data_IF_800073038983
#
_entry.id   IF_800073038983
#
_cell.length_a   1.000
_cell.length_b   1.000
_cell.length_c   1.000
_cell.angle_alpha   90.00
_cell.angle_beta   90.00
_cell.angle_gamma   90.00
#
_symmetry.space_group_name_H-M   'P 1'
#
loop_
_entity.id
_entity.type
_entity.pdbx_description
1 polymer ?
#
# COMPACT_ATOMS: atom_id res chain seq x y z
N UNK A 1 -16.53 -7.32 -23.47
CA UNK A 1 -17.46 -7.69 -22.48
C UNK A 1 -16.62 -6.81 -21.79
N UNK A 2 -17.19 -5.60 -21.58
CA UNK A 2 -16.79 -4.64 -20.30
C UNK A 2 -16.75 -5.27 -18.44
N UNK A 3 -16.05 -5.63 -18.01
CA UNK A 3 -16.37 -5.86 -16.87
C UNK A 3 -16.89 -5.16 -16.24
N UNK A 4 -17.77 -5.10 -15.17
CA UNK A 4 -18.52 -3.89 -14.48
C UNK A 4 -18.13 -3.90 -13.27
N UNK A 5 -17.95 -3.47 -12.24
CA UNK A 5 -18.53 -3.61 -10.66
C UNK A 5 -18.77 -2.74 -9.74
N UNK A 6 -19.28 -3.07 -9.27
CA UNK A 6 -20.23 -1.94 -8.46
C UNK A 6 -19.31 -1.46 -7.35
N UNK A 7 -18.89 -0.11 -7.27
CA UNK A 7 -18.71 0.55 -5.83
C UNK A 7 -19.67 0.99 -5.03
N UNK A 8 -19.36 0.90 -3.52
CA UNK A 8 -20.62 1.16 -2.95
C UNK A 8 -19.53 2.78 -1.98
N UNK A 9 -20.71 3.21 -1.52
CA UNK A 9 -19.81 4.24 -0.31
C UNK A 9 -19.08 4.10 0.35
N UNK A 10 -18.24 4.79 1.11
CA UNK A 10 -17.37 4.42 2.25
C UNK A 10 -17.76 4.42 3.25
N UNK A 11 -18.91 5.38 3.04
CA UNK A 11 -20.00 5.17 4.52
C UNK A 11 -20.69 4.32 4.86
N UNK A 12 -20.98 3.27 4.14
CA UNK A 12 -22.14 2.02 4.59
C UNK A 12 -21.24 0.84 5.11
N UNK A 13 -19.47 1.01 5.05
CA UNK A 13 -18.69 -0.08 5.72
C UNK A 13 -18.61 0.45 7.17
N UNK A 14 -18.47 -0.20 8.15
CA UNK A 14 -18.08 -0.07 9.39
C UNK A 14 -16.85 -0.63 9.65
N UNK A 15 -16.57 0.28 10.25
CA UNK A 15 -14.63 0.25 10.76
C UNK A 15 -14.89 -0.46 12.51
N UNK A 16 -14.37 -1.14 13.08
CA UNK A 16 -14.30 -1.50 14.61
C UNK A 16 -12.84 -1.82 14.51
N UNK A 17 -12.21 -2.54 15.65
CA UNK A 17 -10.90 -2.07 16.22
C UNK A 17 -10.94 -3.19 16.79
N UNK A 18 -9.76 -4.35 16.32
CA UNK A 18 -9.22 -5.63 16.76
C UNK A 18 -7.90 -5.53 17.37
N UNK A 19 -7.35 -6.37 18.36
CA UNK A 19 -6.04 -7.02 18.85
C UNK A 19 -5.25 -6.68 17.90
N UNK A 20 -3.75 -5.98 18.42
CA UNK A 20 -2.98 -5.38 17.51
C UNK A 20 -2.00 -6.74 17.15
N UNK A 21 -1.54 -6.76 15.36
CA UNK A 21 -0.71 -7.73 15.18
C UNK A 21 0.78 -7.28 15.25
N UNK A 22 1.43 -8.31 15.71
CA UNK A 22 2.27 -8.31 15.64
C UNK A 22 3.34 -8.15 14.27
N UNK A 23 4.45 -7.70 14.43
CA UNK A 23 4.95 -7.44 13.31
C UNK A 23 5.96 -8.90 13.21
N UNK A 24 5.83 -8.79 11.76
CA UNK A 24 6.69 -10.40 11.24
C UNK A 24 8.19 -10.61 11.67
N UNK A 25 8.77 -9.55 10.43
CA UNK A 25 10.07 -9.48 10.78
C UNK A 25 10.34 -8.06 11.59
N UNK A 26 11.71 -8.18 12.23
CA UNK A 26 12.10 -6.81 12.69
C UNK A 26 12.77 -5.91 11.87
N UNK A 27 13.59 -6.50 10.95
CA UNK A 27 14.31 -5.84 9.76
C UNK A 27 13.99 -6.16 8.29
N UNK A 28 14.38 -5.01 7.31
CA UNK A 28 14.78 -5.58 6.30
C UNK A 28 15.44 -7.35 5.87
N UNK A 29 16.56 -7.11 6.33
CA UNK A 29 17.74 -8.31 6.42
C UNK A 29 17.06 -9.48 7.02
N UNK A 30 16.30 -9.52 8.05
CA UNK A 30 15.36 -10.98 8.55
C UNK A 30 14.21 -11.66 7.58
N UNK A 31 13.84 -10.33 7.02
CA UNK A 31 12.71 -10.60 5.75
C UNK A 31 13.15 -11.26 5.02
N UNK A 32 14.40 -10.67 4.29
CA UNK A 32 15.21 -11.24 3.60
C UNK A 32 15.45 -12.75 3.46
N UNK A 33 16.33 -12.63 4.84
CA UNK A 33 16.68 -14.28 5.50
C UNK A 33 15.37 -14.90 5.51
N UNK A 34 14.26 -14.63 6.02
CA UNK A 34 13.38 -15.54 6.16
C UNK A 34 12.68 -15.86 4.75
N UNK A 35 12.90 -15.35 3.97
CA UNK A 35 12.63 -15.61 2.84
C UNK A 35 13.33 -16.45 1.35
N UNK A 36 14.72 -16.44 2.01
CA UNK A 36 15.80 -17.42 1.71
C UNK A 36 15.90 -18.99 2.58
N UNK A 37 15.54 -18.64 3.68
CA UNK A 37 15.53 -19.96 4.00
C UNK A 37 13.88 -20.84 3.74
N UNK A 38 12.69 -19.98 3.55
CA UNK A 38 11.51 -20.43 3.07
C UNK A 38 11.84 -20.90 1.75
N UNK A 39 12.53 -20.50 0.75
CA UNK A 39 13.48 -20.89 -1.01
C UNK A 39 13.86 -22.18 -0.64
N UNK A 40 14.37 -22.56 0.23
CA UNK A 40 15.17 -23.51 0.46
C UNK A 40 14.56 -25.07 0.61
N UNK A 41 13.71 -24.72 1.69
CA UNK A 41 12.84 -25.24 2.08
C UNK A 41 11.03 -26.29 1.18
N UNK A 42 11.04 -24.89 0.63
CA UNK A 42 9.69 -24.94 -0.01
C UNK A 42 9.43 -24.45 -1.58
N UNK A 43 11.02 -23.20 -1.92
CA UNK A 43 10.99 -22.97 -3.46
C UNK A 43 10.24 -21.76 -3.37
N UNK A 44 9.58 -21.45 -4.45
CA UNK A 44 9.21 -19.85 -5.03
C UNK A 44 7.98 -19.27 -4.06
N UNK A 45 8.12 -18.18 -3.24
CA UNK A 45 7.12 -18.30 -2.36
C UNK A 45 6.07 -17.25 -3.17
N UNK A 46 4.94 -17.59 -2.96
CA UNK A 46 3.26 -17.25 -3.33
C UNK A 46 2.73 -15.86 -2.68
N UNK A 47 2.27 -15.05 -3.25
CA UNK A 47 2.04 -14.24 -2.35
C UNK A 47 0.45 -13.53 -2.93
N UNK A 48 -0.50 -13.01 -2.57
CA UNK A 48 -1.11 -12.62 -3.16
C UNK A 48 -1.84 -11.40 -2.30
N UNK A 49 -2.47 -10.41 -2.89
CA UNK A 49 -3.11 -9.35 -2.49
C UNK A 49 -4.09 -8.78 -2.66
N UNK A 50 -5.32 -8.29 -1.94
CA UNK A 50 -6.73 -7.83 -2.31
C UNK A 50 -6.98 -6.09 -2.74
N UNK A 51 -7.12 -6.17 -3.94
CA UNK A 51 -7.61 -4.32 -3.91
C UNK A 51 -9.17 -4.44 -3.96
N UNK A 52 -9.37 -3.79 -2.74
CA UNK A 52 -10.65 -3.43 -2.24
C UNK A 52 -10.94 -2.52 -2.52
N UNK A 53 -12.05 -2.25 -3.73
CA UNK A 53 -12.25 -0.77 -4.17
C UNK A 53 -14.18 -0.39 -3.63
N UNK A 54 -13.64 1.12 -3.26
CA UNK A 54 -14.96 1.60 -2.36
C UNK A 54 -15.20 2.85 -3.42
N UNK A 55 -16.19 3.60 -3.40
CA UNK A 55 -16.12 5.38 -3.52
C UNK A 55 -16.37 6.12 -2.26
N UNK A 56 -15.82 7.18 -2.48
CA UNK A 56 -16.20 8.39 -2.16
C UNK A 56 -16.53 9.91 -2.82
N UNK A 57 -17.69 10.14 -2.27
CA UNK A 57 -18.39 11.44 -3.71
C UNK A 57 -18.09 11.13 -4.96
N UNK A 58 -18.22 9.63 -5.44
CA UNK A 58 -18.54 9.48 -6.77
C UNK A 58 -16.96 9.36 -7.21
N UNK A 59 -16.18 8.96 -6.19
CA UNK A 59 -14.43 9.28 -6.73
C UNK A 59 -14.00 7.54 -6.31
N UNK A 60 -13.29 6.79 -7.27
CA UNK A 60 -12.85 5.64 -6.51
C UNK A 60 -11.86 4.96 -5.45
N UNK A 61 -11.62 4.61 -4.39
CA UNK A 61 -10.73 4.74 -3.47
C UNK A 61 -10.29 3.34 -3.17
N UNK A 62 -9.25 3.16 -2.74
CA UNK A 62 -8.51 1.90 -2.50
C UNK A 62 -8.31 1.70 -1.17
N UNK A 63 -8.65 0.50 -0.54
CA UNK A 63 -8.40 0.54 1.22
C UNK A 63 -7.20 -0.19 0.75
N UNK A 64 -6.02 0.31 1.90
CA UNK A 64 -4.98 0.06 2.33
C UNK A 64 -4.41 -0.09 3.89
N UNK A 65 -4.07 -1.29 4.39
CA UNK A 65 -3.55 -0.78 5.55
C UNK A 65 -1.55 -0.08 5.87
N UNK A 66 -2.16 0.74 6.69
CA UNK A 66 -1.08 1.60 6.76
C UNK A 66 -0.54 1.12 8.27
N UNK A 67 1.04 1.00 8.14
CA UNK A 67 1.59 0.60 9.67
C UNK A 67 1.81 1.46 10.39
N UNK A 68 1.43 1.51 11.61
CA UNK A 68 1.00 2.71 12.50
C UNK A 68 2.73 2.43 12.94
N UNK A 69 3.86 4.00 13.45
CA UNK A 69 5.02 3.96 13.91
C UNK A 69 5.80 3.23 13.32
N UNK A 70 5.76 3.38 11.64
CA UNK A 70 6.92 3.02 11.22
C UNK A 70 7.86 4.22 10.59
N UNK A 71 8.52 4.68 11.92
CA UNK A 71 9.69 5.63 11.89
C UNK A 71 10.22 4.68 11.75
N UNK A 72 11.11 4.71 10.43
CA UNK A 72 12.34 4.47 10.40
C UNK A 72 12.91 2.98 10.02
N UNK A 73 12.29 3.20 8.59
CA UNK A 73 12.76 2.27 7.60
C UNK A 73 13.39 2.97 6.24
N UNK A 74 14.70 3.48 6.10
CA UNK A 74 15.39 3.75 4.89
C UNK A 74 15.16 3.06 4.01
N UNK A 75 14.29 3.61 3.10
CA UNK A 75 14.59 2.36 1.71
C UNK A 75 16.00 3.32 1.07
N UNK A 76 17.02 2.54 1.74
CA UNK A 76 18.06 2.79 0.96
C UNK A 76 18.09 2.64 -0.31
N UNK A 77 17.31 3.71 -1.16
CA UNK A 77 17.65 3.78 -2.85
C UNK A 77 19.28 4.99 -3.05
N UNK A 78 19.75 3.83 -2.54
CA UNK A 78 21.03 4.86 -3.37
C UNK A 78 21.23 4.42 -4.98
N UNK A 79 20.57 5.28 -5.46
CA UNK A 79 21.22 4.90 -7.04
C UNK A 79 22.73 4.73 -7.04
N UNK A 80 23.19 3.60 -7.34
CA UNK A 80 24.41 2.90 -7.73
C UNK A 80 24.24 2.42 -8.97
N UNK A 81 23.74 2.78 -10.10
CA UNK A 81 24.62 2.21 -10.88
C UNK A 81 24.03 2.79 -12.51
N UNK A 82 24.61 4.03 -13.18
CA UNK A 82 25.00 4.57 -14.45
C UNK A 82 26.23 4.63 -14.82
N UNK A 83 26.58 3.53 -14.16
CA UNK A 83 28.24 3.27 -15.03
C UNK A 83 28.18 3.36 -16.61
N UNK A 84 27.90 4.22 -16.82
CA UNK A 84 27.96 4.58 -18.65
C UNK A 84 29.43 5.41 -18.57
N UNK A 85 30.31 4.07 -18.99
CA UNK A 85 31.88 4.19 -19.61
C UNK A 85 32.17 5.14 -20.33
N UNK A 86 32.32 6.44 -20.18
CA UNK A 86 32.87 7.28 -21.69
C UNK A 86 34.44 7.84 -21.05
N UNK A 87 35.54 7.37 -21.63
CA UNK A 87 36.91 7.60 -21.49
C UNK A 87 36.89 9.48 -21.84
N UNK A 88 38.26 9.69 -21.22
CA UNK A 88 38.62 10.94 -21.05
C UNK A 88 39.32 11.66 -22.63
N UNK A 89 38.78 13.08 -22.90
CA UNK A 89 39.52 13.84 -23.97
C UNK A 89 39.96 15.57 -22.88
N UNK A 90 41.02 15.47 -22.87
CA UNK A 90 41.39 17.10 -22.49
C UNK A 90 40.89 18.11 -23.10
N UNK A 91 41.27 18.83 -21.59
CA UNK A 91 41.44 20.52 -22.51
C UNK A 91 40.88 21.93 -22.93
N UNK A 92 40.31 22.70 -22.46
CA UNK A 92 41.14 23.83 -22.27
C UNK A 92 39.98 25.05 -21.80
N UNK A 93 41.33 25.51 -21.04
CA UNK A 93 40.76 26.85 -20.35
C UNK A 93 40.01 27.84 -20.99
N UNK A 94 38.84 28.81 -20.19
CA UNK A 94 38.99 30.34 -20.54
C UNK A 94 38.51 30.83 -19.81
N UNK A 95 38.79 31.88 -18.61
CA UNK A 95 37.92 32.47 -17.76
C UNK A 95 36.76 33.34 -17.93
N UNK A 96 35.76 33.89 -17.54
CA UNK A 96 35.64 35.35 -17.35
C UNK A 96 34.15 35.87 -16.02
N UNK A 97 34.86 36.36 -15.15
CA UNK A 97 33.79 37.52 -14.55
C UNK A 97 32.03 37.67 -14.46
N UNK A 98 31.84 37.85 -13.06
CA UNK A 98 30.69 38.86 -12.75
C UNK A 98 30.44 40.17 -13.54
N UNK A 99 29.43 40.53 -12.82
CA UNK A 99 29.33 41.51 -11.63
C UNK A 99 27.67 40.96 -11.18
N UNK A 100 27.86 40.96 -9.59
CA UNK A 100 27.11 41.38 -9.11
C UNK A 100 25.80 42.59 -8.84
N UNK A 101 24.59 42.61 -8.84
CA UNK A 101 23.63 43.18 -8.01
C UNK A 101 22.72 43.18 -6.93
N UNK A 102 22.38 44.20 -6.31
CA UNK A 102 21.86 44.00 -5.16
C UNK A 102 19.84 43.74 -5.52
N UNK A 103 19.55 42.90 -4.42
CA UNK A 103 18.43 43.85 -3.76
C UNK A 103 17.65 43.09 -2.71
N UNK A 104 18.02 43.63 -1.06
CA UNK A 104 17.46 43.33 -0.07
C UNK A 104 15.94 44.02 -0.23
N UNK A 105 15.01 43.36 0.80
CA UNK A 105 14.35 44.10 1.28
C UNK A 105 13.27 42.88 1.81
N UNK A 106 13.11 42.79 3.39
CA UNK A 106 12.68 42.86 4.60
C UNK A 106 11.66 41.72 4.72
N UNK A 107 11.89 41.08 5.61
CA UNK A 107 10.86 40.54 7.14
C UNK A 107 9.78 40.95 7.16
N UNK A 108 8.45 40.24 7.17
CA UNK A 108 7.34 40.28 7.32
C UNK A 108 6.47 38.92 7.82
N UNK A 109 6.19 39.37 9.24
CA UNK A 109 5.40 37.91 9.63
C UNK A 109 4.14 38.23 10.13
N UNK A 110 3.26 36.96 9.85
CA UNK A 110 1.99 36.93 10.23
C UNK A 110 1.89 35.69 11.02
N UNK A 111 2.16 35.30 12.59
CA UNK A 111 1.51 34.20 13.20
C UNK A 111 0.38 34.58 13.85
N UNK A 112 -0.80 33.89 13.39
CA UNK A 112 -2.44 33.63 13.93
C UNK A 112 -2.66 32.28 14.82
N UNK A 113 -2.47 32.59 16.11
CA UNK A 113 -2.80 31.65 17.26
C UNK A 113 -4.35 31.17 16.95
N UNK A 114 -4.24 29.89 16.97
CA UNK A 114 -5.98 29.24 17.62
C UNK A 114 -5.84 28.22 18.23
N UNK A 115 -5.80 28.58 19.48
CA UNK A 115 -5.49 27.45 20.78
C UNK A 115 -6.77 26.71 21.27
N UNK A 116 -7.16 25.81 20.40
CA UNK A 116 -7.76 24.96 21.22
C UNK A 116 -7.86 23.73 22.29
N UNK A 117 -8.47 24.27 23.16
CA UNK A 117 -8.21 23.27 24.86
C UNK A 117 -8.50 21.96 24.81
N UNK A 118 -7.38 21.31 24.88
CA UNK A 118 -7.71 19.43 25.14
C UNK A 118 -8.81 19.20 26.27
N UNK A 119 -9.74 18.34 26.08
CA UNK A 119 -10.30 17.84 27.07
C UNK A 119 -9.94 16.42 27.04
N UNK A 120 -10.14 15.86 28.22
CA UNK A 120 -9.57 14.03 28.39
C UNK A 120 -10.99 13.30 28.03
N UNK A 121 -11.54 13.04 27.08
CA UNK A 121 -12.67 11.34 26.97
C UNK A 121 -11.92 10.33 25.71
N UNK A 122 -11.82 9.18 27.27
CA UNK A 122 -11.89 8.44 26.08
C UNK A 122 -13.09 8.05 25.38
N UNK A 123 -12.82 7.52 24.27
CA UNK A 123 -13.06 6.67 23.50
C UNK A 123 -12.35 6.54 22.38
N UNK A 124 -11.60 5.78 21.83
CA UNK A 124 -11.19 5.50 20.47
C UNK A 124 -11.70 4.34 19.61
N UNK A 125 -12.28 5.74 18.97
CA UNK A 125 -13.08 5.06 17.33
C UNK A 125 -11.88 4.91 16.45
N UNK A 126 -12.22 3.99 15.58
CA UNK A 126 -11.11 3.91 14.45
C UNK A 126 -11.23 5.08 13.64
N UNK A 127 -10.25 5.74 13.32
CA UNK A 127 -10.46 7.13 12.31
C UNK A 127 -9.85 6.39 10.70
N UNK A 128 -10.75 6.33 10.26
CA UNK A 128 -10.60 6.60 8.91
C UNK A 128 -10.15 8.09 8.51
N UNK A 129 -9.64 8.51 8.00
CA UNK A 129 -8.30 9.36 7.74
C UNK A 129 -8.59 9.94 6.54
N UNK A 130 -8.81 11.21 5.82
CA UNK A 130 -9.07 11.88 4.93
C UNK A 130 -7.84 12.39 5.26
N UNK A 131 -6.61 12.39 4.52
CA UNK A 131 -5.68 13.30 4.79
C UNK A 131 -5.66 14.04 3.56
N UNK A 132 -6.01 15.05 4.46
CA UNK A 132 -5.31 16.84 3.51
C UNK A 132 -4.00 17.12 4.95
N UNK A 133 -3.39 17.92 3.56
CA UNK A 133 -2.30 18.60 3.92
C UNK A 133 -0.79 18.17 4.34
N UNK A 134 0.29 19.04 3.69
CA UNK A 134 1.42 18.72 3.27
C UNK A 134 2.56 19.19 4.50
N UNK A 135 2.92 18.28 5.50
CA UNK A 135 3.95 18.27 6.02
C UNK A 135 4.84 17.57 6.88
N UNK A 136 6.17 17.36 6.41
CA UNK A 136 6.62 15.86 7.53
C UNK A 136 6.97 14.48 6.23
N UNK A 137 7.55 14.29 5.37
CA UNK A 137 8.32 13.29 4.41
C UNK A 137 8.72 12.10 5.63
N UNK A 138 7.63 11.47 6.75
CA UNK A 138 7.54 10.04 7.16
C UNK A 138 7.16 9.55 5.45
N UNK A 139 8.00 8.40 5.76
CA UNK A 139 7.69 7.61 4.11
C UNK A 139 6.39 6.69 4.72
N UNK A 140 5.58 6.82 4.02
CA UNK A 140 4.22 6.59 4.45
C UNK A 140 4.14 4.74 4.04
N UNK A 141 4.15 3.94 4.99
CA UNK A 141 4.36 2.62 5.11
C UNK A 141 2.39 2.16 4.86
N UNK A 142 2.55 1.89 3.89
CA UNK A 142 0.73 1.17 3.44
C UNK A 142 1.38 -0.21 2.84
N UNK A 143 0.32 -1.02 3.15
CA UNK A 143 0.17 -2.45 2.01
C UNK A 143 -1.20 -2.24 2.02
N UNK A 144 -1.62 -3.43 0.25
CA UNK A 144 -2.72 -4.32 -0.14
C UNK A 144 -2.93 -5.03 1.38
N UNK A 145 -4.74 -5.06 1.48
CA UNK A 145 -4.60 -6.48 2.43
C UNK A 145 -4.07 -7.65 2.21
N UNK A 146 -3.50 -8.81 2.09
CA UNK A 146 -3.14 -10.04 2.08
C UNK A 146 -1.80 -10.68 2.54
N UNK A 147 -1.51 -11.64 2.16
CA UNK A 147 0.15 -12.10 2.17
C UNK A 147 0.37 -13.51 1.51
N UNK A 148 1.52 -13.89 1.91
CA UNK A 148 2.32 -15.33 1.39
C UNK A 148 1.43 -16.73 1.94
N UNK A 149 1.18 -17.23 1.20
CA UNK A 149 0.14 -18.85 0.42
C UNK A 149 1.21 -19.18 1.59
N UNK A 150 0.54 -20.43 2.16
CA UNK A 150 1.44 -21.93 2.77
C UNK A 150 1.76 -22.91 0.76
N UNK A 151 2.49 -23.81 1.13
CA UNK A 151 2.81 -24.87 -0.15
C UNK A 151 1.16 -25.33 -0.38
N UNK A 152 1.19 -25.36 -1.35
CA UNK A 152 0.02 -26.04 -2.21
C UNK A 152 -1.07 -25.98 -1.65
N UNK A 153 -1.21 -24.24 -1.63
CA UNK A 153 -2.62 -23.56 -0.83
C UNK A 153 -3.19 -23.09 -2.29
N UNK A 154 -4.31 -23.04 -2.49
CA UNK A 154 -5.10 -22.39 -3.51
C UNK A 154 -5.44 -21.09 -3.25
N UNK A 155 -5.01 -19.91 -4.59
CA UNK A 155 -4.60 -18.48 -4.39
C UNK A 155 -5.99 -17.92 -4.25
N UNK A 156 -7.04 -17.79 -4.22
CA UNK A 156 -8.46 -17.21 -3.73
C UNK A 156 -8.68 -18.12 -2.79
N UNK A 157 -9.13 -18.95 -2.58
CA UNK A 157 -9.11 -19.56 -0.90
C UNK A 157 -8.40 -19.10 0.17
N UNK A 158 -6.63 -18.80 -0.34
CA UNK A 158 -5.81 -18.34 0.54
C UNK A 158 -6.18 -16.70 0.53
N UNK A 159 -6.65 -16.17 -0.60
CA UNK A 159 -6.73 -14.54 -0.38
C UNK A 159 -7.97 -14.38 0.27
N UNK A 160 -8.57 -15.00 0.45
CA UNK A 160 -10.19 -15.29 1.53
C UNK A 160 -9.71 -14.97 2.68
N UNK A 161 -8.90 -16.45 3.36
CA UNK A 161 -8.48 -16.81 4.87
C UNK A 161 -7.55 -15.40 5.26
N UNK A 162 -6.30 -15.09 3.73
CA UNK A 162 -5.55 -13.65 4.31
C UNK A 162 -7.09 -12.68 4.84
N UNK A 163 -7.68 -12.22 3.57
CA UNK A 163 -8.37 -10.80 4.40
C UNK A 163 -9.19 -11.23 5.43
N UNK A 164 -9.28 -12.61 6.19
CA UNK A 164 -10.31 -12.23 7.05
C UNK A 164 -9.49 -12.39 8.40
N UNK A 165 -8.00 -12.73 8.00
CA UNK A 165 -6.99 -12.76 9.54
C UNK A 165 -6.61 -11.48 9.30
N UNK A 166 -6.37 -10.22 8.25
CA UNK A 166 -6.42 -9.15 8.15
C UNK A 166 -7.03 -8.04 8.71
N UNK A 167 -8.09 -8.46 8.48
CA UNK A 167 -10.01 -7.70 8.33
C UNK A 167 -11.14 -8.25 8.75
N UNK A 168 -11.20 -9.49 9.21
CA UNK A 168 -12.27 -10.05 10.03
C UNK A 168 -12.60 -9.30 11.16
N UNK A 169 -13.66 -9.44 12.07
CA UNK A 169 -13.94 -9.20 13.15
C UNK A 169 -13.35 -10.24 14.15
N UNK A 170 -12.93 -10.07 15.49
CA UNK A 170 -12.58 -11.63 16.31
C UNK A 170 -13.99 -12.27 16.41
N UNK A 171 -13.74 -13.70 16.42
CA UNK A 171 -15.18 -14.51 17.03
C UNK A 171 -15.53 -14.87 17.89
N UNK A 172 -17.05 -14.26 18.25
CA UNK A 172 -17.57 -13.92 19.59
C UNK A 172 -17.51 -12.69 19.91
N UNK A 173 -17.22 -11.63 18.74
CA UNK A 173 -17.49 -10.20 19.18
C UNK A 173 -18.83 -9.83 18.52
N UNK A 174 -19.60 -9.17 19.19
CA UNK A 174 -20.72 -7.83 18.96
C UNK A 174 -21.27 -7.88 17.67
N UNK A 175 -19.91 -7.48 16.45
CA UNK A 175 -19.81 -7.27 15.32
C UNK A 175 -19.41 -8.59 14.57
N UNK A 176 -18.94 -9.43 14.76
CA UNK A 176 -19.51 -10.93 14.33
C UNK A 176 -20.50 -11.30 14.36
N UNK A 177 -21.56 -11.59 15.21
CA UNK A 177 -22.94 -11.75 15.75
C UNK A 177 -23.69 -10.77 14.82
N UNK A 178 -22.96 -9.94 14.38
CA UNK A 178 -24.30 -8.86 13.37
C UNK A 178 -23.67 -9.21 11.80
N UNK A 179 -22.59 -9.92 11.61
CA UNK A 179 -22.35 -9.95 10.45
C UNK A 179 -22.47 -11.47 9.96
N UNK A 180 -23.08 -12.58 10.99
CA UNK A 180 -23.26 -13.90 10.77
C UNK A 180 -24.59 -13.74 9.78
N UNK A 181 -25.45 -12.66 9.96
CA UNK A 181 -26.69 -12.76 8.96
C UNK A 181 -26.57 -12.53 7.64
N UNK A 182 -25.29 -11.54 7.10
CA UNK A 182 -24.69 -10.65 5.67
C UNK A 182 -23.86 -11.73 5.44
N UNK A 183 -24.18 -12.03 3.94
CA UNK A 183 -22.99 -12.55 3.00
C UNK A 183 -21.88 -12.07 3.47
N UNK A 184 -21.00 -12.46 4.35
CA UNK A 184 -19.35 -12.29 4.91
C UNK A 184 -18.78 -12.63 3.85
N UNK A 185 -18.72 -13.71 2.72
CA UNK A 185 -17.83 -14.30 2.14
C UNK A 185 -17.12 -13.04 1.10
N UNK A 186 -15.87 -13.18 0.87
CA UNK A 186 -14.88 -12.55 0.08
C UNK A 186 -15.39 -12.86 -1.39
N UNK A 187 -15.98 -11.68 -2.08
CA UNK A 187 -15.59 -12.10 -3.69
C UNK A 187 -14.53 -11.47 -4.36
N UNK A 188 -13.84 -12.84 -4.53
CA UNK A 188 -12.18 -12.68 -5.46
C UNK A 188 -12.77 -12.28 -6.65
N UNK A 189 -12.14 -11.47 -7.57
CA UNK A 189 -12.42 -11.49 -9.12
C UNK A 189 -10.98 -11.40 -9.91
N UNK A 190 -10.92 -11.00 -10.36
CA UNK A 190 -9.99 -11.18 -11.71
C UNK A 190 -8.56 -10.93 -11.10
N UNK A 191 -7.73 -11.71 -11.64
CA UNK A 191 -6.17 -11.30 -11.41
C UNK A 191 -5.52 -9.87 -12.04
N UNK A 192 -5.39 -8.77 -11.32
CA UNK A 192 -5.28 -7.44 -12.50
C UNK A 192 -3.73 -7.69 -12.89
N UNK A 193 -2.44 -8.11 -11.88
CA UNK A 193 -1.19 -7.98 -12.36
C UNK A 193 -0.47 -9.41 -11.70
N UNK A 194 0.44 -9.80 -11.95
CA UNK A 194 1.66 -10.34 -11.53
C UNK A 194 3.03 -9.89 -11.29
N UNK A 195 3.94 -9.68 -10.20
CA UNK A 195 4.66 -8.95 -9.74
C UNK A 195 5.92 -10.11 -9.52
N UNK A 196 7.13 -10.05 -9.98
CA UNK A 196 8.26 -11.26 -9.99
C UNK A 196 9.28 -10.84 -9.21
N UNK A 197 9.97 -11.47 -8.20
CA UNK A 197 11.18 -11.29 -7.60
C UNK A 197 12.17 -12.08 -7.74
N UNK A 198 13.39 -11.57 -8.63
CA UNK A 198 13.65 -12.41 -9.21
C UNK A 198 15.56 -13.10 -8.48
N UNK A 199 15.23 -12.14 -7.13
CA UNK A 199 16.87 -12.34 -6.39
C UNK A 199 16.13 -11.81 -5.08
N UNK A 200 17.27 -12.09 -3.68
CA UNK A 200 16.83 -12.20 -2.51
C UNK A 200 17.03 -10.55 -2.00
N UNK A 201 16.31 -9.83 -2.77
CA UNK A 201 16.65 -8.13 -2.63
C UNK A 201 14.83 -7.58 -2.76
N UNK A 202 14.59 -6.27 -2.38
CA UNK A 202 13.49 -5.84 -2.55
C UNK A 202 12.69 -5.28 -3.79
N UNK A 203 13.85 -5.16 -5.10
CA UNK A 203 12.71 -5.24 -6.70
C UNK A 203 12.13 -6.09 -6.83
N UNK A 204 11.11 -5.85 -7.45
CA UNK A 204 9.93 -6.50 -8.17
C UNK A 204 9.71 -6.17 -9.67
N UNK A 205 9.75 -7.25 -10.39
CA UNK A 205 9.21 -6.85 -12.15
C UNK A 205 7.67 -6.94 -12.39
N UNK A 206 6.98 -6.68 -13.30
CA UNK A 206 5.72 -6.76 -13.94
C UNK A 206 5.78 -8.30 -15.18
N UNK A 207 7.03 -8.64 -14.95
CA UNK A 207 7.44 -9.65 -16.14
C UNK A 207 8.32 -10.63 -15.24
N UNK A 208 8.57 -12.04 -15.82
CA UNK A 208 9.87 -12.57 -15.37
C UNK A 208 11.21 -12.14 -16.48
N UNK A 209 12.30 -11.77 -15.93
CA UNK A 209 12.90 -11.20 -16.17
C UNK A 209 14.03 -11.80 -17.30
N UNK A 210 14.60 -11.20 -17.81
CA UNK A 210 15.35 -12.70 -18.91
C UNK A 210 16.38 -13.25 -18.38
N UNK A 211 16.65 -14.98 -18.48
CA UNK A 211 17.47 -15.73 -17.64
C UNK A 211 17.15 -15.86 -16.73
N UNK A 212 16.37 -15.45 -16.01
CA UNK A 212 15.55 -16.06 -14.89
C UNK A 212 14.74 -17.38 -14.99
N UNK A 213 15.09 -18.14 -14.24
CA UNK A 213 14.51 -19.36 -14.48
C UNK A 213 13.90 -20.13 -12.98
N UNK A 214 14.42 -19.62 -12.31
CA UNK A 214 13.89 -19.15 -10.41
C UNK A 214 13.93 -18.59 -9.72
N UNK A 215 12.74 -17.51 -10.48
CA UNK A 215 12.59 -16.13 -9.26
C UNK A 215 12.07 -16.65 -8.07
N UNK A 216 12.45 -16.08 -6.86
CA UNK A 216 12.22 -16.10 -5.28
C UNK A 216 10.49 -15.51 -4.79
N UNK A 217 10.05 -14.87 -5.64
CA UNK A 217 8.68 -14.71 -4.94
C UNK A 217 7.83 -14.58 -6.47
N UNK A 218 6.87 -14.67 -6.67
CA UNK A 218 5.54 -14.34 -7.61
C UNK A 218 4.40 -13.80 -6.64
N UNK A 219 4.04 -12.65 -6.63
CA UNK A 219 2.59 -11.86 -5.62
C UNK A 219 2.13 -11.61 -7.23
N UNK A 220 0.76 -11.98 -6.63
CA UNK A 220 -0.67 -11.75 -7.51
C UNK A 220 -1.30 -10.68 -6.78
N UNK A 221 -1.97 -9.97 -7.55
CA UNK A 221 -2.93 -8.79 -7.66
C UNK A 221 -3.92 -9.10 -7.94
N UNK A 222 -5.26 -9.22 -6.94
CA UNK A 222 -6.75 -9.40 -7.04
C UNK A 222 -7.51 -8.39 -6.97
N UNK A 223 -8.35 -8.24 -7.84
CA UNK A 223 -9.52 -6.98 -7.35
C UNK A 223 -10.50 -8.11 -6.29
N UNK A 224 -11.68 -7.65 -5.23
CA UNK A 224 -11.98 -8.16 -4.84
C UNK A 224 -13.44 -6.76 -4.65
N UNK A 225 -14.12 -7.75 -4.92
CA UNK A 225 -15.88 -7.06 -5.13
C UNK A 225 -16.37 -6.85 -3.54
N UNK A 226 -16.64 -5.28 -3.43
CA UNK A 226 -17.04 -5.35 -1.80
C UNK A 226 -18.20 -5.43 -2.14
N UNK A 227 -18.94 -6.21 -1.10
CA UNK A 227 -20.74 -5.96 -0.73
C UNK A 227 -21.30 -4.64 -0.41
N UNK A 228 -22.35 -4.31 -0.69
CA UNK A 228 -23.16 -2.83 -0.14
C UNK A 228 -22.18 -2.56 1.35
N UNK A 229 -22.48 -3.56 2.41
CA UNK A 229 -22.22 -3.77 3.33
C UNK A 229 -21.15 -4.19 4.23
N UNK A 230 -20.15 -4.37 5.16
CA UNK A 230 -19.28 -4.77 5.51
C UNK A 230 -18.79 -4.30 7.27
N UNK A 231 -18.45 -5.63 7.78
CA UNK A 231 -17.89 -4.68 9.14
C UNK A 231 -15.91 -5.11 8.60
N UNK A 232 -15.51 -4.14 8.50
CA UNK A 232 -13.80 -4.46 8.98
C UNK A 232 -13.52 -3.51 10.12
N UNK A 233 -12.70 -5.12 11.07
CA UNK A 233 -11.82 -5.25 12.08
C UNK A 233 -10.12 -4.70 12.11
N UNK A 234 -9.84 -3.60 12.13
CA UNK A 234 -8.62 -3.17 11.73
C UNK A 234 -7.53 -3.08 13.24
N UNK A 235 -6.36 -4.04 12.78
CA UNK A 235 -5.45 -4.34 14.42
C UNK A 235 -4.94 -2.78 14.81
N UNK A 236 -5.30 -2.58 16.23
CA UNK A 236 -4.61 -1.47 16.82
C UNK A 236 -3.22 -0.59 16.38
N UNK A 237 -2.29 -1.16 15.94
CA UNK A 237 -1.05 -0.61 15.80
C UNK A 237 -1.06 -0.34 13.67
N UNK A 238 -2.48 -0.70 13.48
CA UNK A 238 -2.73 -0.19 12.15
C UNK A 238 -4.03 0.76 12.02
N UNK A 239 -3.77 1.71 10.76
CA UNK A 239 -4.42 2.47 10.45
C UNK A 239 -5.34 1.74 9.06
N UNK A 240 -7.02 1.84 8.18
CA UNK A 240 -6.97 1.29 7.31
C UNK A 240 -7.57 2.82 6.50
N UNK A 241 -6.96 2.95 5.59
CA UNK A 241 -7.13 4.45 4.32
C UNK A 241 -7.29 3.87 3.49
N UNK A 242 -8.57 4.88 2.94
CA UNK A 242 -9.19 5.23 1.69
C UNK A 242 -8.34 6.13 0.69
N UNK A 243 -7.38 5.39 -0.04
CA UNK A 243 -6.76 6.35 -0.79
C UNK A 243 -7.52 6.20 -2.28
N UNK A 244 -7.67 7.86 -2.54
CA UNK A 244 -8.61 7.95 -3.89
C UNK A 244 -7.30 7.43 -5.37
N UNK A 245 -7.85 7.20 -6.36
CA UNK A 245 -6.75 6.39 -7.59
C UNK A 245 -5.73 8.00 -7.93
N UNK A 246 -6.41 9.07 -7.49
CA UNK A 246 -5.62 10.39 -8.65
C UNK A 246 -4.16 10.35 -7.38
N UNK A 247 -4.24 9.92 -6.32
CA UNK A 247 -3.63 9.89 -5.28
C UNK A 247 -2.01 9.11 -5.89
N UNK A 248 -2.55 7.90 -6.58
CA UNK A 248 -1.72 6.71 -6.69
C UNK A 248 -1.14 6.91 -8.15
N UNK A 249 -1.93 7.74 -8.61
CA UNK A 249 -1.24 7.87 -10.21
C UNK A 249 0.00 8.46 -10.43
N UNK A 250 0.60 7.83 -11.44
CA UNK A 250 1.96 8.39 -11.46
C UNK A 250 2.92 8.65 -10.23
N UNK A 251 2.47 8.29 -9.10
CA UNK A 251 3.05 8.40 -7.87
C UNK A 251 3.89 7.14 -6.84
N UNK A 252 5.04 6.54 -7.89
CA UNK A 252 5.83 5.68 -7.77
C UNK A 252 7.22 6.03 -6.41
N UNK A 253 7.06 7.15 -6.35
CA UNK A 253 8.06 7.63 -5.38
C UNK A 253 7.39 7.37 -3.85
N UNK A 254 6.03 7.87 -3.86
CA UNK A 254 5.60 7.70 -2.34
C UNK A 254 5.04 6.15 -1.88
N UNK A 255 4.78 5.29 -3.36
CA UNK A 255 3.43 4.39 -2.78
C UNK A 255 4.51 3.15 -3.26
N UNK A 256 5.44 3.58 -4.39
CA UNK A 256 6.17 2.20 -4.52
C UNK A 256 5.39 2.16 -6.45
N UNK A 257 6.53 1.59 -6.94
CA UNK A 257 6.05 0.73 -8.69
C UNK A 257 4.63 -0.12 -8.51
N UNK A 258 4.38 -0.71 -7.45
CA UNK A 258 2.83 -1.73 -7.70
C UNK A 258 2.38 -1.00 -7.41
N UNK A 259 1.97 0.02 -6.17
CA UNK A 259 0.59 0.50 -5.71
C UNK A 259 0.22 1.89 -6.89
N UNK A 260 1.39 2.29 -7.28
CA UNK A 260 1.02 3.31 -8.33
C UNK A 260 0.32 2.96 -9.54
N UNK A 261 0.64 1.90 -10.39
CA UNK A 261 0.19 1.34 -11.14
C UNK A 261 -0.78 0.43 -11.11
N UNK A 262 -2.33 0.69 -9.90
CA UNK A 262 -2.94 0.00 -9.50
C UNK A 262 -4.10 0.95 -10.21
N UNK A 263 -4.00 2.60 -10.94
CA UNK A 263 -4.98 2.97 -11.71
C UNK A 263 -5.13 2.34 -13.04
N UNK A 264 -3.57 2.11 -13.66
CA UNK A 264 -3.76 1.75 -15.04
C UNK A 264 -4.41 0.42 -14.88
N UNK A 265 -4.27 -0.72 -13.86
CA UNK A 265 -4.99 -2.26 -14.38
C UNK A 265 -6.37 -1.49 -13.62
N UNK A 266 -7.01 -0.50 -13.37
CA UNK A 266 -8.62 -0.54 -12.55
C UNK A 266 -9.01 -0.10 -13.76
N UNK A 267 -8.27 0.72 -15.24
CA UNK A 267 -9.12 1.46 -15.99
C UNK A 267 -9.51 0.55 -16.95
N UNK A 268 -9.70 -0.59 -17.09
CA UNK A 268 -10.24 -1.28 -17.68
C UNK A 268 -11.68 -1.86 -17.40
N UNK A 269 -11.64 -1.59 -16.07
CA UNK A 269 -13.33 -1.84 -15.64
C UNK A 269 -14.41 -0.65 -15.99
N UNK A 270 -15.71 -0.80 -15.39
CA UNK A 270 -16.36 0.15 -15.87
C UNK A 270 -17.31 0.16 -14.70
N UNK A 271 -16.61 1.14 -13.48
CA UNK A 271 -17.47 1.57 -12.22
C UNK A 271 -18.43 2.18 -12.28
N UNK A 272 -19.38 1.07 -11.16
CA UNK A 272 -21.35 1.89 -10.75
C UNK A 272 -20.91 2.19 -9.65
N UNK A 273 -20.88 3.74 -9.45
CA UNK A 273 -21.45 4.18 -8.27
C UNK A 273 -22.74 4.24 -7.77
N UNK A 274 -22.71 3.30 -6.55
CA UNK A 274 -24.03 2.87 -5.85
C UNK A 274 -24.80 4.26 -5.10
#
# INVERSE_FOLDING_TARGET
MSNTIALYPLSNFTFSTKEAQPEEDPSVSARLQRLQNNYEDFGMRRTVEGILVVHDHGHPHILMLQIANAFFKLIVLFDIDAHIHSHPRQSKHTSCRMPEDLCSITAGGCASHHQYAILPHSDARPVVEFRRDNKLQGVLVVRLPGDYLKPGEDEIEGLKRRLDERLAPPPGSQFDQITHGINNEWEIGDCLAQWWRPNFETFMYPFIPAHITKPKECKKLFVVQMPEKKVLAVPKNMKLLAIPLFELYDNAARYGPQLSAIPHLLSRYNFIYQ
#
